data_IF_998326668906
#
_entry.id   IF_998326668906
#
_cell.length_a   1.000
_cell.length_b   1.000
_cell.length_c   1.000
_cell.angle_alpha   90.00
_cell.angle_beta   90.00
_cell.angle_gamma   90.00
#
_symmetry.space_group_name_H-M   'P 1'
#
loop_
_entity.id
_entity.type
_entity.pdbx_description
1 polymer ?
#
# COMPACT_ATOMS: atom_id res chain seq x y z
N UNK A 1 3.25 -13.82 15.48
CA UNK A 1 1.83 -14.32 15.61
C UNK A 1 0.98 -13.97 14.73
N UNK A 2 0.44 -14.56 13.66
CA UNK A 2 -0.42 -14.12 12.75
C UNK A 2 -1.86 -13.68 13.12
N UNK A 3 -1.79 -12.23 12.52
CA UNK A 3 -3.09 -11.54 12.75
C UNK A 3 -4.30 -12.37 12.70
N UNK A 4 -5.25 -12.47 13.51
CA UNK A 4 -6.50 -13.24 14.00
C UNK A 4 -7.70 -11.70 13.00
N UNK A 5 -7.67 -12.58 11.50
CA UNK A 5 -8.92 -11.43 10.56
C UNK A 5 -10.22 -11.78 11.08
N UNK A 6 -10.73 -12.75 12.11
CA UNK A 6 -11.84 -13.44 12.14
C UNK A 6 -12.25 -12.38 13.53
N UNK A 7 -11.34 -11.23 13.79
CA UNK A 7 -11.65 -10.59 14.92
C UNK A 7 -11.10 -9.34 14.74
N UNK A 8 -12.64 -8.51 14.75
CA UNK A 8 -12.50 -6.84 14.47
C UNK A 8 -11.81 -6.31 15.76
N UNK A 9 -11.94 -6.59 16.98
CA UNK A 9 -10.83 -5.90 18.17
C UNK A 9 -9.44 -6.10 17.61
N UNK A 10 -8.99 -7.20 17.47
CA UNK A 10 -7.89 -8.03 16.70
C UNK A 10 -7.07 -7.30 15.80
N UNK A 11 -8.26 -6.78 14.83
CA UNK A 11 -7.61 -5.40 13.57
C UNK A 11 -7.98 -4.09 13.91
N UNK A 12 -8.51 -3.64 14.93
CA UNK A 12 -8.74 -2.80 15.54
C UNK A 12 -7.55 -2.20 16.23
N UNK A 13 -7.13 -3.03 17.30
CA UNK A 13 -5.97 -3.11 17.93
C UNK A 13 -4.25 -3.08 16.90
N UNK A 14 -4.28 -3.97 15.91
CA UNK A 14 -3.00 -4.21 15.02
C UNK A 14 -3.36 -2.50 14.16
N UNK A 15 -4.13 -2.04 14.04
CA UNK A 15 -4.18 -0.63 13.28
C UNK A 15 -3.58 0.26 14.21
N UNK A 16 -4.22 0.53 15.30
CA UNK A 16 -3.73 0.96 16.49
C UNK A 16 -2.84 0.87 16.63
N UNK A 17 -2.20 0.30 16.99
CA UNK A 17 -0.81 -0.08 17.60
C UNK A 17 0.39 -0.19 16.27
N UNK A 18 0.04 0.07 14.87
CA UNK A 18 0.93 -0.16 13.78
C UNK A 18 1.90 0.82 14.37
N UNK A 19 3.17 0.97 14.06
CA UNK A 19 4.02 2.63 13.74
C UNK A 19 3.11 2.84 12.23
N UNK A 20 2.81 4.08 11.97
CA UNK A 20 2.36 5.24 11.22
C UNK A 20 3.81 5.68 9.95
N UNK A 21 3.53 5.00 8.92
CA UNK A 21 4.80 5.21 7.66
C UNK A 21 4.85 6.14 7.08
N UNK A 22 5.49 6.68 6.17
CA UNK A 22 5.27 7.64 5.03
C UNK A 22 6.31 7.63 4.72
N UNK A 23 6.39 5.89 3.26
CA UNK A 23 7.45 5.73 2.79
C UNK A 23 6.90 6.20 1.86
N UNK A 24 8.58 6.66 0.93
CA UNK A 24 8.58 7.55 -0.57
C UNK A 24 10.09 6.65 -1.35
N UNK A 25 9.72 7.57 -2.18
CA UNK A 25 11.10 6.97 -3.32
C UNK A 25 11.42 8.48 -3.49
N UNK A 26 12.24 8.59 -3.44
CA UNK A 26 13.36 9.83 -4.16
C UNK A 26 14.56 9.40 -5.02
N UNK A 27 14.47 10.07 -5.97
CA UNK A 27 15.33 10.52 -6.92
C UNK A 27 16.13 11.38 -7.07
N UNK A 28 17.76 11.24 -6.78
CA UNK A 28 18.64 12.32 -6.35
C UNK A 28 19.95 12.29 -7.16
N UNK A 29 20.19 13.42 -7.73
CA UNK A 29 21.06 13.50 -8.28
C UNK A 29 22.65 14.74 -7.48
N UNK A 30 23.57 14.21 -7.55
CA UNK A 30 24.51 15.01 -7.19
C UNK A 30 25.94 13.83 -6.88
N UNK A 31 26.77 14.82 -5.85
CA UNK A 31 28.28 13.35 -5.76
C UNK A 31 27.58 12.71 -3.84
N UNK A 32 27.77 11.68 -4.34
CA UNK A 32 27.24 10.67 -3.26
C UNK A 32 28.69 9.67 -2.64
N UNK A 33 29.41 10.05 -2.74
CA UNK A 33 31.51 9.51 -2.25
C UNK A 33 31.03 9.64 -0.85
N UNK A 34 31.35 8.99 -0.51
CA UNK A 34 31.05 8.79 1.38
C UNK A 34 29.69 8.92 1.89
N UNK A 35 28.82 9.53 1.33
CA UNK A 35 27.48 9.53 2.19
C UNK A 35 26.83 8.45 2.95
N UNK A 36 26.51 8.65 4.12
CA UNK A 36 25.89 7.57 4.87
C UNK A 36 24.38 8.02 4.41
N UNK A 37 23.47 6.90 4.09
CA UNK A 37 22.25 6.52 3.50
C UNK A 37 21.56 5.83 4.84
N UNK A 38 21.88 5.47 5.70
CA UNK A 38 21.21 4.91 7.15
C UNK A 38 20.74 3.38 7.07
N UNK A 39 19.48 3.23 6.81
CA UNK A 39 18.82 2.32 6.81
C UNK A 39 17.87 2.10 5.36
N UNK A 40 18.28 3.15 4.61
CA UNK A 40 17.58 3.74 3.24
C UNK A 40 17.63 2.77 2.27
N UNK A 41 17.07 2.09 1.44
CA UNK A 41 17.58 1.00 0.26
C UNK A 41 17.94 1.95 -0.92
N UNK A 42 19.26 2.06 -1.62
CA UNK A 42 19.69 2.47 -1.92
C UNK A 42 20.14 2.32 -3.75
N UNK A 43 19.68 2.15 -4.74
CA UNK A 43 19.84 2.00 -6.36
C UNK A 43 20.74 3.44 -6.78
N UNK A 44 21.39 3.21 -7.70
CA UNK A 44 22.18 3.89 -8.84
C UNK A 44 23.57 3.92 -8.88
N UNK A 45 24.22 4.45 -9.20
CA UNK A 45 25.54 4.99 -10.13
C UNK A 45 26.19 6.64 -8.58
N UNK A 46 27.09 7.12 -9.34
CA UNK A 46 27.69 7.78 -7.94
C UNK A 46 27.34 9.31 -7.83
N UNK A 47 27.22 9.49 -8.80
CA UNK A 47 26.29 10.67 -9.48
C UNK A 47 24.81 10.93 -9.23
N UNK A 48 23.75 9.37 -8.95
CA UNK A 48 22.49 9.04 -9.03
C UNK A 48 22.03 8.50 -8.73
N UNK A 49 21.21 8.68 -7.80
CA UNK A 49 20.32 7.76 -6.59
C UNK A 49 19.45 7.40 -6.58
N UNK A 50 18.54 6.04 -6.65
CA UNK A 50 17.29 6.24 -5.72
C UNK A 50 17.24 5.48 -4.46
N UNK A 51 16.49 6.66 -3.72
CA UNK A 51 16.41 6.10 -2.18
C UNK A 51 15.39 5.69 -2.29
N UNK A 52 14.72 4.65 -1.14
CA UNK A 52 13.78 4.13 -1.09
C UNK A 52 13.73 3.84 0.29
N UNK A 53 12.68 4.58 1.26
CA UNK A 53 12.59 4.46 3.19
C UNK A 53 11.54 5.45 3.47
N UNK A 54 11.48 4.88 5.02
CA UNK A 54 10.68 6.67 5.35
C UNK A 54 11.39 7.77 4.98
N UNK A 55 10.34 8.85 5.34
CA UNK A 55 10.51 10.10 4.70
C UNK A 55 10.80 10.62 5.95
N UNK A 56 11.52 10.25 7.45
CA UNK A 56 12.08 11.53 7.91
C UNK A 56 13.52 10.56 7.71
N UNK A 57 13.92 9.49 6.91
CA UNK A 57 15.55 9.26 7.04
C UNK A 57 15.84 9.84 5.69
N UNK A 58 15.00 9.99 4.86
CA UNK A 58 15.30 10.36 3.21
C UNK A 58 15.52 12.01 3.74
N UNK A 59 14.81 12.68 4.24
CA UNK A 59 14.92 14.16 4.86
C UNK A 59 16.14 14.33 5.17
N UNK A 60 16.36 13.51 6.40
CA UNK A 60 17.39 13.82 6.89
C UNK A 60 19.18 13.49 5.96
N UNK A 61 18.59 12.61 4.74
CA UNK A 61 19.99 12.70 4.21
C UNK A 61 19.81 13.67 3.35
N UNK A 62 18.63 14.19 2.85
CA UNK A 62 19.02 15.19 2.21
C UNK A 62 19.30 16.66 2.46
N UNK A 63 19.11 17.13 4.02
CA UNK A 63 19.34 18.11 4.65
C UNK A 63 21.18 18.02 5.17
N UNK A 64 21.77 16.53 5.47
CA UNK A 64 23.07 16.58 5.73
C UNK A 64 23.67 16.57 4.73
N UNK A 65 23.17 16.19 3.17
CA UNK A 65 23.85 16.40 2.31
C UNK A 65 23.45 17.61 0.96
N UNK A 66 22.60 18.48 1.66
CA UNK A 66 22.57 19.49 0.79
C UNK A 66 23.42 20.29 -0.11
N UNK A 67 24.74 20.09 0.34
CA UNK A 67 25.92 20.56 -0.63
C UNK A 67 26.39 19.86 -1.70
N UNK A 68 26.07 18.94 -2.00
CA UNK A 68 26.19 17.61 -2.52
C UNK A 68 25.26 17.52 -3.91
N UNK A 69 23.70 17.68 -3.13
CA UNK A 69 22.81 17.04 -4.31
C UNK A 69 22.49 18.52 -4.84
N UNK A 70 22.37 18.59 -6.11
CA UNK A 70 21.98 19.35 -7.48
C UNK A 70 20.68 19.39 -7.09
N UNK A 71 20.01 18.36 -7.51
CA UNK A 71 18.46 18.17 -8.02
C UNK A 71 18.00 16.87 -6.97
N UNK A 72 16.25 16.96 -6.61
CA UNK A 72 15.96 15.67 -6.61
C UNK A 72 14.53 15.94 -6.63
N UNK A 73 13.66 14.96 -6.64
CA UNK A 73 12.36 14.58 -6.61
C UNK A 73 11.75 13.38 -5.86
N UNK A 74 11.23 13.59 -5.06
CA UNK A 74 10.28 12.84 -4.51
C UNK A 74 8.74 12.35 -4.34
N UNK A 75 8.46 11.03 -4.46
CA UNK A 75 7.10 10.20 -4.94
C UNK A 75 6.35 9.54 -3.49
N UNK A 76 5.91 9.94 -2.99
CA UNK A 76 5.29 9.20 -2.08
C UNK A 76 3.55 8.59 -2.30
N UNK A 77 2.99 7.49 -1.94
CA UNK A 77 1.81 7.16 -1.72
C UNK A 77 1.22 7.12 -0.65
N UNK A 78 1.55 7.57 0.36
CA UNK A 78 0.59 7.98 1.90
C UNK A 78 1.42 8.24 2.77
N UNK A 79 0.96 8.89 3.48
CA UNK A 79 1.36 10.01 4.83
C UNK A 79 0.60 9.38 6.20
N UNK A 80 1.46 9.12 6.61
CA UNK A 80 1.45 8.19 8.34
C UNK A 80 0.03 7.03 8.20
N UNK A 81 0.17 6.42 7.27
CA UNK A 81 -0.08 5.30 7.39
C UNK A 81 0.04 3.88 7.95
N UNK A 82 -0.63 3.34 8.43
CA UNK A 82 0.09 2.36 9.37
C UNK A 82 -0.46 0.76 8.16
N UNK A 83 -1.19 1.11 7.28
CA UNK A 83 -1.37 -0.51 6.60
C UNK A 83 -1.03 -0.05 4.65
N UNK A 84 -0.11 -0.48 4.35
CA UNK A 84 0.18 -0.74 2.86
C UNK A 84 -0.99 -1.05 2.17
N UNK A 85 -0.93 -1.03 0.70
CA UNK A 85 -1.54 -1.47 -0.36
C UNK A 85 -1.30 -3.04 -0.89
N UNK A 86 -2.28 -4.33 -0.44
CA UNK A 86 -1.74 -5.60 -0.95
C UNK A 86 -0.87 -5.77 -2.47
N UNK A 87 0.24 -6.73 -2.24
CA UNK A 87 1.26 -6.74 -3.42
C UNK A 87 0.37 -7.68 -4.25
N UNK A 88 0.09 -7.16 -5.21
CA UNK A 88 -0.92 -7.61 -6.70
C UNK A 88 -0.16 -8.19 -7.36
N UNK A 89 1.24 -8.83 -7.49
CA UNK A 89 2.17 -9.89 -8.42
C UNK A 89 1.87 -11.21 -8.24
N UNK A 90 1.30 -11.44 -7.27
CA UNK A 90 0.93 -12.86 -7.29
C UNK A 90 -0.70 -13.33 -7.02
N UNK A 91 -1.32 -12.25 -7.46
CA UNK A 91 -2.64 -12.54 -7.91
C UNK A 91 -3.19 -12.65 -8.61
N UNK A 92 -4.11 -14.11 -8.65
CA UNK A 92 -4.72 -14.53 -9.86
C UNK A 92 -6.40 -13.99 -10.45
N UNK A 93 -6.00 -12.39 -10.68
CA UNK A 93 -7.11 -11.65 -10.88
C UNK A 93 -6.99 -10.84 -11.85
N UNK A 94 -7.75 -10.11 -12.23
CA UNK A 94 -7.78 -8.96 -13.21
C UNK A 94 -8.23 -8.03 -11.75
N UNK A 95 -7.33 -6.90 -11.65
CA UNK A 95 -7.08 -5.36 -10.78
C UNK A 95 -7.34 -4.68 -12.15
N UNK A 96 -7.70 -4.00 -12.04
CA UNK A 96 -8.25 -2.78 -13.07
C UNK A 96 -7.62 -1.38 -12.20
N UNK A 97 -6.51 -0.33 -12.94
CA UNK A 97 -5.60 0.47 -12.99
C UNK A 97 -6.59 1.67 -12.02
N UNK A 98 -6.37 2.16 -10.69
CA UNK A 98 -7.45 3.22 -9.81
C UNK A 98 -7.90 2.02 -8.63
N UNK A 99 -7.88 0.81 -8.59
CA UNK A 99 -8.37 0.62 -7.55
C UNK A 99 -7.58 0.48 -6.24
N UNK A 100 -8.01 0.62 -4.92
CA UNK A 100 -7.45 0.67 -3.42
C UNK A 100 -7.75 -0.52 -3.19
N UNK A 101 -6.56 -1.46 -2.58
CA UNK A 101 -6.74 -2.57 -1.92
C UNK A 101 -5.93 -2.70 -1.20
N UNK A 102 -6.29 -2.65 0.11
CA UNK A 102 -5.42 -2.67 1.21
C UNK A 102 -4.59 -3.88 1.59
N UNK A 103 -3.54 -3.87 2.36
CA UNK A 103 -2.73 -5.60 3.09
C UNK A 103 -3.95 -6.38 3.62
N UNK A 104 -3.68 -7.64 3.65
CA UNK A 104 -4.48 -8.72 4.21
C UNK A 104 -6.05 -8.67 4.06
N UNK A 105 -5.76 -8.52 2.28
CA UNK A 105 -6.99 -9.03 1.38
C UNK A 105 -7.01 -9.87 1.04
N UNK A 106 -8.08 -10.63 0.87
CA UNK A 106 -8.23 -12.09 0.27
C UNK A 106 -8.85 -12.22 -1.37
N UNK A 107 -8.40 -11.93 -2.18
CA UNK A 107 -8.99 -12.30 -3.58
C UNK A 107 -8.95 -13.43 -4.10
N UNK A 108 -9.90 -14.57 -4.45
CA UNK A 108 -9.85 -15.81 -5.16
C UNK A 108 -9.74 -15.60 -6.60
N UNK A 109 -9.39 -16.34 -7.23
CA UNK A 109 -9.23 -16.71 -8.59
C UNK A 109 -10.06 -16.34 -9.44
N UNK A 110 -9.92 -15.41 -10.70
CA UNK A 110 -10.06 -15.02 -11.33
C UNK A 110 -11.39 -14.10 -11.32
N UNK A 111 -11.03 -13.35 -10.45
CA UNK A 111 -11.94 -12.65 -9.56
C UNK A 111 -11.60 -11.08 -10.47
N UNK A 112 -12.53 -10.53 -10.48
CA UNK A 112 -12.58 -9.36 -11.28
C UNK A 112 -12.98 -7.66 -10.52
N UNK A 113 -11.76 -6.90 -10.37
CA UNK A 113 -11.93 -5.71 -9.50
C UNK A 113 -11.77 -4.23 -10.55
N UNK A 114 -12.48 -3.69 -10.35
CA UNK A 114 -12.95 -2.23 -11.52
C UNK A 114 -12.44 -1.39 -10.60
N UNK A 115 -11.88 -0.13 -11.66
CA UNK A 115 -11.23 0.75 -11.60
C UNK A 115 -12.15 2.02 -10.53
N UNK A 116 -11.57 2.23 -9.25
CA UNK A 116 -12.11 3.12 -8.57
C UNK A 116 -12.71 2.31 -7.00
N UNK A 117 -12.69 1.09 -7.05
CA UNK A 117 -13.31 -0.02 -5.75
C UNK A 117 -11.91 0.56 -5.07
N UNK A 118 -12.66 0.43 -3.63
CA UNK A 118 -12.22 0.58 -2.49
C UNK A 118 -12.11 -0.92 -1.47
N UNK A 119 -10.78 -1.13 -1.12
CA UNK A 119 -11.36 -2.38 -0.37
C UNK A 119 -10.25 -2.24 0.60
N UNK A 120 -10.78 -2.98 1.58
CA UNK A 120 -10.15 -3.24 2.70
C UNK A 120 -9.81 -4.23 3.77
N UNK A 121 -8.84 -3.41 5.19
CA UNK A 121 -8.12 -4.93 5.62
C UNK A 121 -9.13 -6.10 6.08
N UNK A 122 -8.49 -7.20 5.60
CA UNK A 122 -9.79 -8.34 6.25
C UNK A 122 -10.38 -8.37 5.15
N UNK A 123 -11.05 -8.03 4.15
CA UNK A 123 -11.86 -8.41 2.91
C UNK A 123 -11.82 -9.87 2.20
N UNK A 124 -12.54 -10.84 2.31
CA UNK A 124 -12.82 -11.28 1.71
C UNK A 124 -13.40 -11.82 -0.10
N UNK A 125 -12.87 -11.60 -0.89
CA UNK A 125 -13.53 -12.08 -2.49
C UNK A 125 -13.49 -13.32 -3.25
N UNK A 126 -14.54 -14.11 -3.22
CA UNK A 126 -14.54 -15.66 -3.55
C UNK A 126 -13.89 -15.34 -5.13
N UNK A 127 -13.74 -16.41 -5.31
CA UNK A 127 -13.37 -16.97 -6.44
C UNK A 127 -14.30 -16.25 -7.60
N UNK A 128 -14.06 -15.97 -8.78
CA UNK A 128 -15.08 -15.56 -9.72
C UNK A 128 -15.70 -14.31 -9.62
N UNK A 129 -15.44 -13.65 -8.87
CA UNK A 129 -16.37 -12.70 -8.20
C UNK A 129 -16.14 -10.99 -8.46
N UNK A 130 -17.00 -10.21 -9.09
CA UNK A 130 -16.64 -8.98 -9.77
C UNK A 130 -17.25 -8.12 -8.60
N UNK A 131 -16.04 -6.73 -8.45
CA UNK A 131 -16.08 -6.12 -7.51
C UNK A 131 -16.53 -4.92 -8.26
N UNK A 132 -17.24 -4.34 -8.76
CA UNK A 132 -17.69 -3.24 -10.05
C UNK A 132 -17.28 -2.10 -9.53
N UNK A 133 -17.17 -1.04 -10.58
CA UNK A 133 -16.66 0.57 -10.44
C UNK A 133 -16.80 1.23 -8.94
N UNK A 134 -15.82 1.73 -8.73
CA UNK A 134 -16.35 2.83 -7.33
C UNK A 134 -17.01 1.83 -6.46
N UNK A 135 -17.20 0.30 -6.29
CA UNK A 135 -17.51 -0.51 -5.22
C UNK A 135 -17.03 -0.66 -4.04
N UNK A 136 -17.33 -0.28 -2.49
CA UNK A 136 -17.24 -0.32 -1.43
C UNK A 136 -16.85 -1.25 -0.36
N UNK A 137 -16.24 -2.75 -0.50
CA UNK A 137 -16.14 -3.27 0.94
C UNK A 137 -14.90 -2.77 2.27
N UNK A 138 -16.04 -2.70 2.98
CA UNK A 138 -15.44 -2.32 4.23
C UNK A 138 -14.50 -3.63 4.89
N UNK A 139 -14.00 -3.56 6.19
CA UNK A 139 -12.75 -4.17 6.49
C UNK A 139 -13.49 -5.44 7.01
N UNK A 140 -13.20 -6.69 6.70
CA UNK A 140 -13.56 -7.85 6.67
C UNK A 140 -15.46 -8.25 5.94
N UNK A 141 -15.22 -7.55 5.13
CA UNK A 141 -16.77 -7.28 4.03
C UNK A 141 -16.30 -8.66 3.51
N UNK A 142 -17.21 -9.57 2.93
CA UNK A 142 -17.08 -11.18 2.86
C UNK A 142 -17.94 -11.17 1.17
N UNK A 143 -17.43 -11.82 -0.06
CA UNK A 143 -18.15 -12.34 -0.64
C UNK A 143 -18.35 -13.42 -0.77
N UNK A 144 -18.99 -14.49 -2.00
CA UNK A 144 -19.38 -15.58 -1.92
C UNK A 144 -18.55 -15.46 -3.53
N UNK A 145 -18.35 -17.14 -3.99
CA UNK A 145 -18.23 -17.17 -5.25
C UNK A 145 -18.90 -16.79 -6.35
N UNK A 146 -18.15 -15.94 -7.45
CA UNK A 146 -19.03 -15.91 -8.83
C UNK A 146 -20.14 -14.54 -8.41
N UNK A 147 -19.97 -14.02 -7.05
CA UNK A 147 -21.23 -12.83 -6.94
C UNK A 147 -21.05 -11.76 -8.22
N UNK A 148 -21.73 -10.90 -8.09
CA UNK A 148 -21.27 -9.71 -8.85
C UNK A 148 -21.79 -8.32 -7.78
N UNK A 149 -20.58 -7.15 -7.20
CA UNK A 149 -20.68 -6.37 -6.27
C UNK A 149 -20.90 -5.19 -7.29
N UNK A 150 -22.64 -4.45 -7.36
CA UNK A 150 -22.47 -3.82 -8.56
C UNK A 150 -22.20 -2.47 -8.71
N UNK A 151 -21.52 -1.76 -9.51
CA UNK A 151 -21.16 -0.53 -9.29
C UNK A 151 -21.63 0.38 -8.56
N UNK A 152 -20.64 1.48 -7.30
CA UNK A 152 -20.51 1.77 -6.40
C UNK A 152 -21.86 1.85 -4.92
N UNK A 153 -21.67 0.07 -5.53
CA UNK A 153 -23.12 -0.39 -4.07
C UNK A 153 -21.58 -0.24 -2.75
N UNK A 154 -22.05 -0.32 -1.59
CA UNK A 154 -21.52 -0.27 0.02
C UNK A 154 -21.93 -1.73 0.27
N UNK A 155 -20.62 -2.58 0.97
CA UNK A 155 -20.62 -4.07 1.42
C UNK A 155 -19.98 -3.60 2.86
N UNK A 156 -20.95 -3.13 3.70
CA UNK A 156 -20.28 -2.32 5.36
C UNK A 156 -19.50 -3.59 5.91
N UNK A 157 -18.30 -2.93 6.42
CA UNK A 157 -17.84 -4.23 7.03
C UNK A 157 -18.20 -3.75 8.48
N UNK A 158 -16.82 -4.97 9.26
CA UNK A 158 -17.17 -4.88 10.76
C UNK A 158 -15.89 -4.56 11.50
N UNK A 159 -15.36 -3.51 11.75
CA UNK A 159 -13.83 -2.99 11.92
C UNK A 159 -14.13 -1.12 12.69
N UNK A 160 -15.41 -1.14 13.17
CA UNK A 160 -15.74 -0.39 14.48
C UNK A 160 -16.04 -0.63 15.35
#
# INVERSE_FOLDING_TARGET
MSLNLNDAYAIIKYIGDSKKKTPVKAYVNGNFEGVNFYDLRVFGEKTSKVLIGEWETVEKVLEENKAVITDSYIENDRRNSAIPTLDLKGINARIEPGATIRDMVTIGDRAVIMMGASINIGAIIGEGTMIDMNAVLGGRATTGKNCHVGAGAVIAGVIE
#
